data_IF_858690031702
#
_entry.id   IF_858690031702
#
_cell.length_a   1.000
_cell.length_b   1.000
_cell.length_c   1.000
_cell.angle_alpha   90.00
_cell.angle_beta   90.00
_cell.angle_gamma   90.00
#
_symmetry.space_group_name_H-M   'P 1'
#
loop_
_entity.id
_entity.type
_entity.pdbx_description
1 polymer ?
#
# COMPACT_ATOMS: atom_id res chain seq x y z
N UNK A 1 -30.95 -4.72 -9.42
CA UNK A 1 -29.32 -4.70 -10.13
C UNK A 1 -28.73 -3.59 -9.15
N UNK A 2 -29.05 -3.65 -7.79
CA UNK A 2 -28.53 -2.59 -6.88
C UNK A 2 -27.26 -2.86 -5.98
N UNK A 3 -27.07 -4.39 -5.72
CA UNK A 3 -26.18 -4.56 -4.57
C UNK A 3 -25.11 -4.93 -5.15
N UNK A 4 -24.96 -5.22 -6.76
CA UNK A 4 -23.05 -5.50 -7.05
C UNK A 4 -22.57 -4.29 -7.46
N UNK A 5 -23.72 -3.17 -8.34
CA UNK A 5 -22.97 -1.94 -8.13
C UNK A 5 -22.39 -1.43 -6.76
N UNK A 6 -23.14 -1.23 -5.97
CA UNK A 6 -22.58 -0.56 -5.04
C UNK A 6 -21.33 -1.39 -3.95
N UNK A 7 -21.32 -2.53 -4.16
CA UNK A 7 -19.91 -3.18 -4.02
C UNK A 7 -18.68 -2.80 -4.79
N UNK A 8 -19.02 -2.90 -6.49
CA UNK A 8 -17.96 -2.49 -6.30
C UNK A 8 -17.84 -0.90 -6.60
N UNK A 9 -18.31 -0.10 -6.53
CA UNK A 9 -18.74 1.42 -5.78
C UNK A 9 -17.72 1.72 -4.49
N UNK A 10 -17.74 0.66 -3.45
CA UNK A 10 -17.41 0.93 -2.57
C UNK A 10 -15.96 0.40 -2.67
N UNK A 11 -15.40 -0.90 -3.08
CA UNK A 11 -13.76 -1.26 -3.67
C UNK A 11 -13.48 -0.39 -4.24
N UNK A 12 -13.89 0.19 -5.52
CA UNK A 12 -13.48 1.47 -6.44
C UNK A 12 -12.86 3.07 -5.53
N UNK A 13 -14.14 3.17 -4.78
CA UNK A 13 -14.06 4.26 -3.83
C UNK A 13 -12.86 3.89 -2.97
N UNK A 14 -12.50 3.03 -2.15
CA UNK A 14 -11.70 2.47 -1.26
C UNK A 14 -10.20 2.65 -1.50
N UNK A 15 -10.46 2.77 -3.24
CA UNK A 15 -9.07 2.78 -4.06
C UNK A 15 -8.70 3.67 -3.86
N UNK A 16 -9.36 4.59 -4.78
CA UNK A 16 -9.69 5.75 -5.07
C UNK A 16 -9.11 7.01 -3.68
N UNK A 17 -9.90 6.84 -2.56
CA UNK A 17 -9.63 7.23 -1.40
C UNK A 17 -8.10 7.08 -0.98
N UNK A 18 -7.71 5.77 -0.60
CA UNK A 18 -6.06 5.80 -0.36
C UNK A 18 -5.12 6.17 -1.44
N UNK A 19 -5.16 6.52 -2.46
CA UNK A 19 -4.41 7.05 -3.42
C UNK A 19 -4.87 8.97 -3.49
N UNK A 20 -6.01 9.30 -3.03
CA UNK A 20 -6.01 10.52 -2.40
C UNK A 20 -5.01 11.31 -0.98
N UNK A 21 -5.78 10.48 -0.01
CA UNK A 21 -5.07 10.58 1.34
C UNK A 21 -3.15 10.33 0.77
N UNK A 22 -3.14 9.38 0.62
CA UNK A 22 -1.29 9.28 0.29
C UNK A 22 -0.95 10.36 -0.67
N UNK A 23 -1.44 10.63 -1.40
CA UNK A 23 -0.87 12.02 -2.22
C UNK A 23 -0.90 13.24 -1.83
N UNK A 24 -2.13 13.29 -1.19
CA UNK A 24 -2.51 13.95 -0.72
C UNK A 24 -1.67 14.64 1.29
N UNK A 25 -1.18 13.77 1.53
CA UNK A 25 0.12 13.84 2.84
C UNK A 25 1.04 14.02 2.09
N UNK A 26 1.40 13.23 0.76
CA UNK A 26 2.94 13.81 -0.18
C UNK A 26 3.19 14.75 -0.61
N UNK A 27 1.93 15.49 -1.16
CA UNK A 27 1.72 16.95 -1.52
C UNK A 27 1.66 18.13 -0.60
N UNK A 28 0.55 17.94 0.64
CA UNK A 28 0.14 19.31 0.98
C UNK A 28 0.60 19.38 2.32
N UNK A 29 1.71 17.75 2.98
CA UNK A 29 2.35 17.73 4.56
C UNK A 29 3.64 17.99 4.08
N UNK A 30 4.51 17.04 3.15
CA UNK A 30 5.49 16.71 3.23
C UNK A 30 6.48 17.56 2.23
N UNK A 31 5.88 17.44 0.81
CA UNK A 31 6.72 18.13 0.12
C UNK A 31 6.86 19.61 0.30
N UNK A 32 6.11 20.15 0.79
CA UNK A 32 6.34 21.93 1.09
C UNK A 32 7.74 21.67 2.15
N UNK A 33 7.89 20.75 3.31
CA UNK A 33 8.96 20.79 3.59
C UNK A 33 10.27 19.93 3.10
N UNK A 34 10.12 19.32 2.57
CA UNK A 34 11.35 18.09 1.75
C UNK A 34 10.66 18.15 0.76
N UNK A 35 11.22 18.49 -0.21
CA UNK A 35 11.29 18.43 -1.75
C UNK A 35 11.32 17.48 -2.35
N UNK A 36 12.78 17.25 -1.90
CA UNK A 36 13.08 15.72 -2.34
C UNK A 36 12.41 14.62 -2.58
N UNK A 37 11.91 14.17 -1.27
CA UNK A 37 10.99 13.24 -1.17
C UNK A 37 10.18 13.25 -2.36
N UNK A 38 9.44 13.82 -3.04
CA UNK A 38 8.69 13.48 -3.95
C UNK A 38 8.92 12.80 -5.24
N UNK A 39 10.29 12.78 -5.39
CA UNK A 39 10.92 11.68 -6.41
C UNK A 39 11.19 11.03 -5.86
N UNK A 40 11.76 10.13 -4.32
CA UNK A 40 11.64 9.24 -3.87
C UNK A 40 9.93 8.67 -4.07
N UNK A 41 9.03 9.49 -3.60
CA UNK A 41 7.65 8.94 -3.62
C UNK A 41 7.24 8.58 -4.59
N UNK A 42 7.59 9.45 -5.87
CA UNK A 42 7.26 8.80 -7.04
C UNK A 42 7.78 7.27 -7.76
N UNK A 43 9.18 7.07 -6.98
CA UNK A 43 9.35 6.29 -7.46
C UNK A 43 9.42 4.93 -6.22
N UNK A 44 8.78 5.09 -5.09
CA UNK A 44 8.19 4.14 -4.40
C UNK A 44 6.39 3.99 -4.93
N UNK A 45 6.06 4.72 -6.04
CA UNK A 45 4.78 4.61 -6.20
C UNK A 45 5.39 3.93 -7.70
N UNK A 46 6.01 4.04 -8.41
CA UNK A 46 6.28 3.36 -9.63
C UNK A 46 6.80 1.88 -9.29
N UNK A 47 7.54 1.65 -8.63
CA UNK A 47 8.24 0.24 -7.87
C UNK A 47 6.92 -0.51 -7.50
N UNK A 48 5.55 0.03 -6.59
CA UNK A 48 4.87 -0.57 -6.65
C UNK A 48 3.81 -0.66 -6.93
N UNK A 49 3.73 0.04 -8.31
CA UNK A 49 3.15 -0.58 -9.38
C UNK A 49 3.34 -1.47 -9.76
N UNK A 50 4.81 -1.62 -10.20
CA UNK A 50 5.61 -2.77 -11.02
C UNK A 50 5.17 -4.35 -10.00
N UNK A 51 5.60 -3.37 -8.83
CA UNK A 51 5.42 -4.85 -8.12
C UNK A 51 3.67 -5.78 -8.04
N UNK A 52 2.60 -4.84 -8.59
CA UNK A 52 1.62 -5.43 -8.16
C UNK A 52 1.21 -6.25 -9.33
N UNK A 53 2.16 -6.08 -10.31
CA UNK A 53 2.06 -7.44 -11.47
C UNK A 53 3.19 -8.48 -11.38
N UNK A 54 3.40 -8.53 -9.79
CA UNK A 54 4.23 -9.87 -10.18
C UNK A 54 3.24 -11.17 -9.98
N UNK A 55 4.18 -12.04 -10.41
CA UNK A 55 2.82 -13.77 -10.77
C UNK A 55 2.55 -14.02 -9.80
N UNK A 56 3.23 -13.87 -8.27
CA UNK A 56 2.57 -14.52 -7.15
C UNK A 56 1.52 -14.21 -6.52
N UNK A 57 1.28 -12.26 -6.98
CA UNK A 57 0.25 -11.47 -6.69
C UNK A 57 -1.12 -12.57 -7.75
N UNK A 58 -0.72 -12.49 -9.20
CA UNK A 58 -1.60 -12.77 -10.01
C UNK A 58 -2.08 -14.38 -9.85
N UNK A 59 -1.34 -15.36 -9.44
CA UNK A 59 -1.37 -16.81 -9.13
C UNK A 59 -2.35 -16.46 -8.24
N UNK A 60 -1.79 -15.87 -6.85
CA UNK A 60 -2.78 -16.15 -5.48
C UNK A 60 -4.37 -15.72 -5.66
N UNK A 61 -4.26 -14.35 -6.40
CA UNK A 61 -5.61 -14.01 -6.73
C UNK A 61 -6.87 -15.15 -7.89
N UNK A 62 -5.93 -15.37 -8.60
CA UNK A 62 -6.53 -16.24 -9.64
C UNK A 62 -6.98 -18.03 -9.00
N UNK A 63 -6.52 -18.20 -8.13
CA UNK A 63 -6.25 -19.43 -7.35
C UNK A 63 -7.37 -19.50 -6.37
N UNK A 64 -7.49 -18.83 -5.54
CA UNK A 64 -8.48 -18.22 -4.76
C UNK A 64 -9.83 -17.65 -5.90
N UNK A 65 -10.32 -16.79 -6.43
CA UNK A 65 -11.03 -17.06 -7.54
C UNK A 65 -11.72 -17.95 -7.86
N UNK A 66 -10.93 -18.92 -8.87
CA UNK A 66 -11.38 -20.49 -9.09
C UNK A 66 -11.64 -20.67 -8.12
N UNK A 67 -11.23 -21.47 -7.01
CA UNK A 67 -11.89 -21.96 -5.76
C UNK A 67 -12.96 -21.72 -5.41
N UNK A 68 -13.36 -19.82 -5.06
CA UNK A 68 -14.68 -19.58 -4.64
C UNK A 68 -15.54 -19.88 -6.29
N UNK A 69 -15.39 -19.64 -7.34
CA UNK A 69 -16.17 -20.10 -8.25
C UNK A 69 -16.49 -21.64 -8.36
N UNK A 70 -15.62 -22.37 -8.20
CA UNK A 70 -16.02 -24.28 -7.60
C UNK A 70 -16.64 -24.19 -6.49
N UNK A 71 -16.86 -23.65 -6.09
CA UNK A 71 -17.80 -23.43 -4.75
C UNK A 71 -19.16 -23.14 -4.60
N UNK A 72 -19.47 -22.23 -6.33
CA UNK A 72 -20.68 -21.60 -6.39
C UNK A 72 -20.70 -20.44 -5.04
N UNK A 73 -19.80 -19.98 -4.94
CA UNK A 73 -19.49 -18.75 -4.39
C UNK A 73 -18.95 -17.30 -5.50
N UNK A 74 -19.20 -16.00 -4.82
CA UNK A 74 -18.92 -15.24 -6.22
C UNK A 74 -17.78 -14.45 -5.70
N UNK A 75 -16.68 -14.18 -5.79
CA UNK A 75 -15.28 -13.90 -5.85
C UNK A 75 -15.00 -12.48 -6.09
N UNK A 76 -16.40 -11.60 -5.42
CA UNK A 76 -15.63 -10.48 -5.71
C UNK A 76 -15.48 -9.61 -4.30
N UNK A 77 -14.20 -8.72 -4.71
CA UNK A 77 -13.17 -8.52 -3.92
C UNK A 77 -12.08 -8.76 -3.28
N UNK A 78 -11.84 -10.63 -4.21
CA UNK A 78 -10.42 -10.83 -3.72
C UNK A 78 -8.92 -10.33 -3.99
N UNK A 79 -8.81 -9.90 -5.00
CA UNK A 79 -7.86 -8.87 -5.38
C UNK A 79 -8.02 -7.43 -4.58
N UNK A 80 -9.06 -6.93 -3.91
CA UNK A 80 -9.05 -5.53 -2.96
C UNK A 80 -8.58 -5.99 -2.33
N UNK A 81 -8.60 -7.08 -1.11
CA UNK A 81 -8.50 -7.51 0.40
C UNK A 81 -6.84 -8.13 0.07
N UNK A 82 -6.24 -8.71 -0.68
CA UNK A 82 -5.45 -9.51 -1.34
C UNK A 82 -4.18 -8.26 -1.24
N UNK A 83 -4.44 -7.55 -2.16
CA UNK A 83 -3.97 -6.25 -2.17
C UNK A 83 -3.46 -5.21 -0.77
N UNK A 84 -4.74 -5.33 -0.34
CA UNK A 84 -5.06 -4.38 0.86
C UNK A 84 -4.17 -4.99 1.97
N UNK A 85 -4.70 -6.66 2.36
CA UNK A 85 -3.52 -7.46 3.10
C UNK A 85 -2.01 -6.97 3.14
N UNK A 86 -1.76 -7.29 1.79
CA UNK A 86 -0.07 -7.63 1.08
C UNK A 86 0.09 -6.22 1.84
N UNK A 87 -0.55 -5.12 1.01
CA UNK A 87 0.16 -3.67 1.46
C UNK A 87 0.43 -3.36 2.66
N UNK A 88 -0.98 -3.81 3.64
CA UNK A 88 -0.51 -2.96 4.95
C UNK A 88 0.33 -3.63 5.89
N UNK A 89 0.83 -5.24 5.63
CA UNK A 89 2.08 -5.63 5.74
C UNK A 89 3.51 -4.64 5.90
N UNK A 90 3.45 -4.72 4.34
CA UNK A 90 4.78 -4.22 3.82
C UNK A 90 4.76 -2.43 4.54
N UNK A 91 3.47 -1.54 4.38
CA UNK A 91 3.79 -0.74 5.35
C UNK A 91 3.45 -0.47 6.52
N UNK A 92 3.51 -1.11 7.81
CA UNK A 92 3.57 -1.63 8.94
C UNK A 92 5.56 -1.66 8.93
N UNK A 93 6.28 -2.62 8.44
CA UNK A 93 7.06 -2.92 7.92
C UNK A 93 8.06 -1.81 7.67
N UNK A 94 7.82 -0.59 7.02
CA UNK A 94 8.08 0.61 6.77
C UNK A 94 8.15 1.54 7.69
N UNK A 95 6.95 1.45 8.07
CA UNK A 95 6.79 2.20 9.57
C UNK A 95 7.52 1.81 10.68
N UNK A 96 7.47 0.70 10.85
CA UNK A 96 8.80 0.09 12.24
C UNK A 96 9.94 0.26 11.55
N UNK A 97 10.58 0.15 10.69
CA UNK A 97 11.59 0.81 9.92
C UNK A 97 11.96 2.17 9.92
N UNK A 98 11.43 3.15 10.13
CA UNK A 98 11.38 4.94 9.57
C UNK A 98 11.51 4.78 11.29
N UNK A 99 10.66 4.36 12.66
CA UNK A 99 10.76 4.57 13.78
C UNK A 99 11.94 3.83 14.65
N UNK A 100 12.65 2.61 13.82
CA UNK A 100 13.57 2.34 14.18
C UNK A 100 15.01 2.92 14.04
N UNK A 101 15.00 3.24 12.57
CA UNK A 101 15.95 4.43 12.02
C UNK A 101 16.25 5.73 12.77
N UNK A 102 14.94 6.32 13.42
CA UNK A 102 14.69 7.70 14.21
C UNK A 102 15.48 7.09 15.53
N UNK A 103 14.87 6.09 16.17
CA UNK A 103 15.49 5.45 17.39
C UNK A 103 17.22 5.48 17.28
N UNK A 104 17.61 5.08 16.53
CA UNK A 104 19.39 4.43 16.15
C UNK A 104 19.85 6.14 15.89
N UNK A 105 19.52 7.07 14.89
CA UNK A 105 19.76 8.25 15.14
C UNK A 105 19.99 8.61 16.35
N UNK A 106 18.91 9.23 17.04
CA UNK A 106 18.61 10.24 18.14
C UNK A 106 19.49 9.46 19.46
N UNK A 107 19.43 8.46 19.76
CA UNK A 107 20.14 7.45 20.98
C UNK A 107 21.08 7.07 20.57
N UNK A 108 21.78 6.72 19.40
CA UNK A 108 23.47 5.90 19.33
C UNK A 108 24.22 6.91 18.84
N UNK A 109 23.75 7.44 17.85
CA UNK A 109 24.40 8.55 16.74
C UNK A 109 24.56 9.61 17.23
N UNK A 110 23.90 10.46 17.71
CA UNK A 110 23.60 12.23 18.26
C UNK A 110 24.51 11.68 20.30
N UNK A 111 24.36 10.44 21.05
CA UNK A 111 24.67 10.05 21.92
C UNK A 111 26.13 9.84 22.39
N UNK A 112 26.73 8.84 20.93
CA UNK A 112 28.28 8.91 20.66
C UNK A 112 29.09 9.41 20.32
N UNK A 113 28.47 10.75 19.65
CA UNK A 113 29.29 11.94 19.17
C UNK A 113 29.82 11.78 17.94
N UNK A 114 29.21 10.95 16.91
CA UNK A 114 29.24 10.20 15.74
C UNK A 114 28.16 10.69 14.68
N UNK A 115 27.63 11.94 14.54
CA UNK A 115 27.92 12.69 13.27
C UNK A 115 27.47 13.98 13.80
#
# INVERSE_FOLDING_TARGET
MTSVSLRLTSLFGGVALLHLVGWGIMLLLVAPRYPVMLGLGGLAYAFGLRHAFDADHISAIDNTTRKLLQEGKKPLGVGFFFSLGHSTVVFLIALALGVATQFVVTNVVTANGQL
#
